data_IF_091614771303
#
_entry.id   IF_091614771303
#
_cell.length_a   1.000
_cell.length_b   1.000
_cell.length_c   1.000
_cell.angle_alpha   90.00
_cell.angle_beta   90.00
_cell.angle_gamma   90.00
#
_symmetry.space_group_name_H-M   'P 1'
#
loop_
_entity.id
_entity.type
_entity.pdbx_description
1 polymer ?
#
# COMPACT_ATOMS: atom_id res chain seq x y z
N UNK A 1 -1.28 -23.79 -13.48
CA UNK A 1 -0.82 -22.30 -13.01
C UNK A 1 -1.98 -22.43 -11.66
N UNK A 2 -1.07 -22.18 -10.29
CA UNK A 2 -1.67 -22.22 -9.42
C UNK A 2 -2.82 -20.94 -9.20
N UNK A 3 -4.12 -21.09 -9.25
CA UNK A 3 -5.28 -20.29 -8.69
C UNK A 3 -4.81 -19.15 -7.61
N UNK A 4 -4.83 -17.97 -7.81
CA UNK A 4 -4.33 -17.34 -6.43
C UNK A 4 -5.54 -17.58 -5.66
N UNK A 5 -5.88 -16.99 -4.59
CA UNK A 5 -6.84 -16.74 -3.76
C UNK A 5 -7.02 -15.22 -3.20
N UNK A 6 -8.28 -14.53 -2.41
CA UNK A 6 -7.96 -13.57 -2.19
C UNK A 6 -7.39 -13.78 -0.59
N UNK A 7 -6.69 -13.05 -0.44
CA UNK A 7 -5.90 -12.56 1.18
C UNK A 7 -7.06 -12.39 2.49
N UNK A 8 -7.05 -13.26 3.34
CA UNK A 8 -7.66 -13.11 4.65
C UNK A 8 -6.53 -12.71 6.01
N UNK A 9 -6.97 -11.62 6.41
CA UNK A 9 -6.20 -10.99 7.57
C UNK A 9 -6.32 -12.21 8.72
N UNK A 10 -5.21 -13.15 9.36
CA UNK A 10 -5.93 -13.77 10.49
C UNK A 10 -5.64 -12.97 11.50
N UNK A 11 -4.96 -12.49 11.84
CA UNK A 11 -4.03 -11.04 12.88
C UNK A 11 -3.50 -10.54 12.78
N UNK A 12 -3.22 -9.34 13.28
CA UNK A 12 -2.10 -8.35 13.26
C UNK A 12 -0.52 -8.28 13.86
N UNK A 13 0.34 -7.77 13.31
CA UNK A 13 1.27 -6.99 13.93
C UNK A 13 0.66 -6.21 15.34
N UNK A 14 1.43 -6.62 16.54
CA UNK A 14 1.99 -6.27 17.59
C UNK A 14 2.84 -4.48 17.36
N UNK A 15 2.78 -3.81 18.44
CA UNK A 15 3.90 -2.47 18.27
C UNK A 15 4.89 -2.74 18.18
N UNK A 16 5.54 -3.95 18.76
CA UNK A 16 7.08 -4.54 18.93
C UNK A 16 7.46 -4.93 17.54
N UNK A 17 6.49 -6.11 17.73
CA UNK A 17 6.61 -7.02 15.75
C UNK A 17 6.99 -5.47 14.57
N UNK A 18 5.83 -4.82 14.63
CA UNK A 18 5.78 -3.55 13.73
C UNK A 18 6.68 -2.45 13.92
N UNK A 19 7.78 -2.39 14.92
CA UNK A 19 9.43 -1.78 14.71
C UNK A 19 10.10 -2.15 14.47
N UNK A 20 10.28 -4.33 14.58
CA UNK A 20 11.31 -5.16 14.29
C UNK A 20 10.82 -5.07 13.01
N UNK A 21 9.59 -5.23 12.26
CA UNK A 21 9.38 -5.30 10.99
C UNK A 21 9.57 -4.02 9.77
N UNK A 22 9.49 -3.43 10.38
CA UNK A 22 9.79 -1.86 9.68
C UNK A 22 11.43 -1.14 9.92
N UNK A 23 12.79 -1.87 10.56
CA UNK A 23 13.55 -1.58 11.05
C UNK A 23 14.36 -1.54 9.74
N UNK A 24 14.32 -2.08 8.18
CA UNK A 24 15.25 -1.79 7.42
C UNK A 24 14.51 -1.40 6.13
N UNK A 25 13.31 -0.79 6.25
CA UNK A 25 12.30 -1.22 5.40
C UNK A 25 12.05 0.50 4.87
N UNK A 26 12.54 0.40 3.85
CA UNK A 26 12.41 2.18 3.15
C UNK A 26 10.66 2.70 2.73
N UNK A 27 10.30 1.65 2.27
CA UNK A 27 9.23 1.89 1.64
C UNK A 27 8.18 0.53 1.78
N UNK A 28 7.03 0.59 1.39
CA UNK A 28 5.93 -0.55 1.10
C UNK A 28 5.22 -0.19 -0.26
N UNK A 29 4.67 -0.95 -1.53
CA UNK A 29 3.80 -0.62 -1.94
C UNK A 29 2.43 -1.63 -1.99
N UNK A 30 1.29 -1.07 -1.78
CA UNK A 30 0.69 -2.47 -2.47
C UNK A 30 -0.32 -1.52 -3.13
N UNK A 31 -1.13 -2.53 -4.20
CA UNK A 31 -1.75 -3.05 -5.40
C UNK A 31 -3.23 -3.50 -5.26
N UNK A 32 -4.50 -2.92 -4.84
CA UNK A 32 -5.26 -3.24 -5.09
C UNK A 32 -6.58 -2.98 -5.89
N UNK A 33 -7.69 -3.71 -6.40
CA UNK A 33 -8.57 -3.46 -7.04
C UNK A 33 -9.67 -2.17 -6.57
N UNK A 34 -9.65 -0.98 -7.69
CA UNK A 34 -10.62 -0.10 -7.28
C UNK A 34 -11.82 -0.66 -7.28
N UNK A 35 -13.00 0.17 -6.94
CA UNK A 35 -14.14 0.11 -6.85
C UNK A 35 -14.68 0.33 -8.43
N UNK A 36 -15.66 -0.92 -9.08
CA UNK A 36 -16.01 -0.84 -9.78
C UNK A 36 -16.65 -0.39 -10.82
N UNK A 37 -17.12 0.92 -10.16
CA UNK A 37 -17.12 2.37 -11.12
C UNK A 37 -16.36 2.91 -11.61
N UNK A 38 -14.71 2.82 -11.26
CA UNK A 38 -13.98 3.49 -11.84
C UNK A 38 -13.29 2.55 -12.66
N UNK A 39 -13.31 2.84 -13.99
CA UNK A 39 -13.07 1.91 -15.09
C UNK A 39 -11.72 2.48 -15.85
N UNK A 40 -11.30 4.23 -15.77
CA UNK A 40 -10.24 4.64 -16.55
C UNK A 40 -8.99 4.26 -15.46
N UNK A 41 -9.43 4.18 -14.28
CA UNK A 41 -8.39 3.50 -13.46
C UNK A 41 -8.57 2.32 -12.43
N UNK A 42 -8.38 1.42 -12.50
CA UNK A 42 -9.15 0.24 -12.37
C UNK A 42 -8.27 -0.43 -11.29
N UNK A 43 -6.87 0.46 -10.84
CA UNK A 43 -6.17 0.01 -9.59
C UNK A 43 -6.03 0.93 -8.50
N UNK A 44 -6.35 0.79 -7.23
CA UNK A 44 -5.70 1.82 -6.12
C UNK A 44 -4.08 1.17 -6.14
N UNK A 45 -3.40 2.28 -6.17
CA UNK A 45 -2.40 1.77 -5.65
C UNK A 45 -2.32 3.08 -3.86
N UNK A 46 -1.21 2.05 -3.30
CA UNK A 46 -0.60 2.87 -2.18
C UNK A 46 1.07 2.68 -1.40
N UNK A 47 1.20 3.76 -1.35
CA UNK A 47 2.78 4.06 -1.35
C UNK A 47 2.73 4.16 0.42
N UNK A 48 3.26 3.50 1.25
CA UNK A 48 3.66 3.93 2.67
C UNK A 48 5.14 3.75 2.59
N UNK A 49 5.72 5.12 2.62
CA UNK A 49 6.90 5.82 3.26
C UNK A 49 7.28 5.55 4.57
N UNK A 50 8.11 4.87 5.13
CA UNK A 50 8.58 4.28 6.37
C UNK A 50 9.26 5.81 6.74
N UNK A 51 8.76 6.96 7.04
CA UNK A 51 8.93 8.24 7.58
C UNK A 51 7.39 8.98 7.93
N UNK A 52 7.84 10.03 9.11
CA UNK A 52 6.83 10.71 9.63
C UNK A 52 7.19 12.01 8.56
N UNK A 53 8.47 12.31 7.89
CA UNK A 53 8.70 13.91 7.41
C UNK A 53 7.58 14.31 6.07
N UNK A 54 7.34 15.43 6.24
CA UNK A 54 6.48 16.31 5.59
C UNK A 54 7.37 17.14 4.60
N UNK A 55 6.49 16.78 3.24
CA UNK A 55 7.35 16.68 2.03
C UNK A 55 6.77 17.85 1.72
N UNK A 56 7.26 19.01 0.49
CA UNK A 56 6.68 19.59 -0.19
C UNK A 56 5.98 18.84 -1.44
N UNK A 57 5.22 19.72 -1.95
CA UNK A 57 4.39 19.25 -2.71
C UNK A 57 5.16 18.76 -4.59
N UNK A 58 6.42 19.39 -4.68
CA UNK A 58 7.21 19.17 -6.17
C UNK A 58 8.17 17.69 -5.29
N UNK A 59 8.02 17.98 -3.68
CA UNK A 59 9.08 16.39 -3.47
C UNK A 59 7.77 15.43 -3.49
N UNK A 60 6.36 15.47 -3.34
CA UNK A 60 5.35 14.40 -3.45
C UNK A 60 5.35 14.11 -4.71
N UNK A 61 4.92 14.81 -5.75
CA UNK A 61 5.24 15.10 -7.04
C UNK A 61 6.18 14.02 -7.88
N UNK A 62 7.66 14.75 -7.53
CA UNK A 62 8.42 13.85 -7.37
C UNK A 62 8.80 12.09 -7.45
N UNK A 63 8.20 11.78 -6.50
CA UNK A 63 7.90 10.42 -5.60
C UNK A 63 6.91 9.72 -6.53
N UNK A 64 5.97 10.25 -6.84
CA UNK A 64 4.91 9.68 -7.55
C UNK A 64 4.82 9.56 -9.12
N UNK A 65 5.48 10.32 -9.18
CA UNK A 65 5.90 10.60 -11.02
C UNK A 65 7.07 9.44 -11.00
N UNK A 66 7.95 9.52 -10.33
CA UNK A 66 9.21 8.44 -10.23
C UNK A 66 8.07 6.43 -10.39
N UNK A 67 7.47 6.42 -9.39
CA UNK A 67 6.45 5.40 -8.83
C UNK A 67 6.55 4.63 -9.87
N UNK A 68 4.98 6.43 -10.86
CA UNK A 68 4.65 5.28 -11.82
C UNK A 68 5.56 5.29 -13.44
N UNK A 69 6.17 5.68 -13.00
CA UNK A 69 7.60 5.39 -14.63
C UNK A 69 7.88 4.09 -14.11
N UNK A 70 8.09 3.60 -12.65
CA UNK A 70 9.08 2.34 -12.64
C UNK A 70 8.10 1.14 -12.72
N UNK A 71 6.75 1.81 -12.65
CA UNK A 71 5.79 0.51 -12.80
C UNK A 71 5.19 0.50 -13.57
N UNK A 72 4.61 1.67 -14.52
CA UNK A 72 4.56 1.57 -15.72
C UNK A 72 2.94 1.60 -15.29
N UNK A 73 2.77 2.59 -14.87
CA UNK A 73 1.45 3.31 -14.07
C UNK A 73 0.94 4.55 -15.17
N UNK A 74 -0.22 4.36 -15.50
CA UNK A 74 -0.64 5.41 -16.37
C UNK A 74 -1.57 6.20 -15.57
N UNK A 75 -2.42 7.40 -15.98
CA UNK A 75 -3.78 8.11 -15.35
C UNK A 75 -3.69 8.52 -13.97
N UNK A 76 -2.58 8.48 -13.28
CA UNK A 76 -3.01 8.81 -11.61
C UNK A 76 -4.28 9.87 -11.56
N UNK A 77 -4.72 9.04 -10.22
CA UNK A 77 -5.87 10.72 -10.43
C UNK A 77 -6.55 10.33 -8.81
N UNK A 78 -7.15 11.09 -8.33
CA UNK A 78 -7.01 10.67 -6.57
C UNK A 78 -6.24 10.53 -5.90
N UNK A 79 -5.68 11.38 -6.56
CA UNK A 79 -4.13 11.46 -5.58
C UNK A 79 -3.81 12.37 -4.02
N UNK A 80 -3.47 11.38 -3.26
CA UNK A 80 -3.93 11.90 -1.59
C UNK A 80 -2.44 11.65 -1.03
N UNK A 81 -1.83 12.54 -0.12
CA UNK A 81 -0.81 12.58 0.12
C UNK A 81 -0.72 13.16 1.88
N UNK A 82 -0.46 12.71 2.77
CA UNK A 82 -0.40 12.83 4.27
C UNK A 82 -0.03 11.66 5.19
N UNK A 83 0.74 12.11 6.27
CA UNK A 83 1.00 10.93 7.08
C UNK A 83 -0.51 10.43 7.66
N UNK A 84 -0.07 9.15 7.63
CA UNK A 84 -1.55 8.30 7.88
C UNK A 84 -1.37 6.83 9.40
N UNK A 85 -2.25 7.05 9.98
CA UNK A 85 -2.21 5.28 10.50
C UNK A 85 -1.75 3.92 10.00
N UNK A 86 -1.23 3.55 9.33
CA UNK A 86 -0.71 2.02 8.92
C UNK A 86 -0.71 0.85 9.83
N UNK A 87 -1.33 -0.11 9.41
CA UNK A 87 -1.21 -1.27 10.40
C UNK A 87 -0.73 -2.64 9.22
N UNK A 88 -0.51 -3.71 9.97
CA UNK A 88 -0.24 -4.75 8.94
C UNK A 88 -0.90 -6.34 9.53
N UNK A 89 -1.50 -6.59 8.57
CA UNK A 89 -2.04 -7.48 8.63
C UNK A 89 -1.11 -8.92 8.48
N UNK A 90 -1.14 -10.12 9.46
CA UNK A 90 -0.57 -11.44 9.22
C UNK A 90 -1.54 -12.62 8.60
N UNK A 91 -0.93 -13.23 7.59
CA UNK A 91 -1.73 -14.50 7.10
C UNK A 91 -0.63 -15.61 7.18
N UNK A 92 -1.30 -16.94 7.59
CA UNK A 92 -0.04 -18.00 7.71
C UNK A 92 -0.18 -18.04 6.01
N UNK A 93 -0.64 -18.11 4.77
CA UNK A 93 -0.62 -17.83 3.80
C UNK A 93 0.81 -17.03 3.29
N UNK A 94 0.73 -15.91 3.77
CA UNK A 94 1.99 -14.62 3.60
C UNK A 94 3.06 -14.63 4.43
N UNK A 95 4.32 -14.90 3.74
CA UNK A 95 5.82 -14.63 4.08
C UNK A 95 5.77 -13.30 4.75
N UNK A 96 5.24 -12.40 4.18
CA UNK A 96 5.60 -10.98 4.25
C UNK A 96 3.79 -10.28 5.33
N UNK A 97 3.69 -9.33 6.10
CA UNK A 97 3.32 -8.67 6.82
C UNK A 97 2.25 -8.26 5.50
N UNK A 98 0.98 -7.81 5.21
CA UNK A 98 -0.05 -7.19 4.56
C UNK A 98 -0.12 -5.14 5.19
N UNK A 99 0.90 -4.48 4.43
CA UNK A 99 0.29 -2.95 4.95
C UNK A 99 -1.29 -2.53 5.15
N UNK A 100 -1.54 -1.91 5.74
CA UNK A 100 -2.78 -1.50 5.78
C UNK A 100 -3.40 0.02 5.61
N UNK A 101 -3.92 0.84 5.31
CA UNK A 101 -4.03 2.20 5.58
C UNK A 101 -5.51 2.19 6.71
N UNK A 102 -5.50 2.57 7.90
CA UNK A 102 -6.23 2.84 8.24
C UNK A 102 -7.47 4.13 8.72
N UNK A 103 -8.35 3.88 7.54
CA UNK A 103 -9.05 5.29 7.17
C UNK A 103 -9.83 5.07 8.50
N UNK A 104 -10.84 4.02 9.00
CA UNK A 104 -11.57 3.61 9.37
C UNK A 104 -11.29 4.58 11.48
N UNK A 105 -11.87 5.57 12.02
CA UNK A 105 -11.79 5.72 13.07
C UNK A 105 -11.36 4.31 14.55
N UNK A 106 -12.38 3.30 14.09
CA UNK A 106 -13.13 2.07 14.98
C UNK A 106 -11.54 1.00 14.52
N UNK A 107 -10.90 1.36 13.42
CA UNK A 107 -10.06 0.17 12.97
C UNK A 107 -8.89 0.86 13.49
N UNK A 108 -8.48 2.28 13.66
CA UNK A 108 -7.14 3.19 14.38
C UNK A 108 -7.24 2.45 16.04
N UNK A 109 -8.52 2.51 16.45
CA UNK A 109 -8.25 2.21 18.23
C UNK A 109 -8.10 1.09 18.07
N UNK A 110 -8.95 -0.18 17.20
CA UNK A 110 -8.28 -1.77 17.28
C UNK A 110 -7.20 -2.33 17.08
N UNK A 111 -6.84 -2.35 16.32
CA UNK A 111 -5.56 -2.29 14.98
C UNK A 111 -3.98 -1.42 16.03
N UNK A 112 -3.62 -2.55 16.16
CA UNK A 112 -2.21 -1.49 16.32
C UNK A 112 -1.18 -1.12 15.10
N UNK A 113 -0.96 -0.18 15.20
CA UNK A 113 -0.10 0.60 14.04
C UNK A 113 0.49 1.78 14.70
N UNK A 114 1.53 2.21 13.61
CA UNK A 114 2.52 3.23 13.52
C UNK A 114 1.91 4.30 12.65
N UNK A 115 2.63 5.54 12.59
CA UNK A 115 2.22 6.50 11.44
C UNK A 115 3.31 6.61 10.39
N UNK A 116 2.70 6.80 8.83
CA UNK A 116 3.76 6.83 8.21
C UNK A 116 3.18 7.78 6.99
N UNK A 117 4.45 8.26 6.38
CA UNK A 117 3.50 9.39 5.32
C UNK A 117 3.67 8.00 3.89
N UNK A 118 2.42 8.45 3.43
CA UNK A 118 1.27 7.63 2.65
C UNK A 118 0.23 8.68 1.54
N UNK A 119 1.18 8.24 0.50
CA UNK A 119 0.78 8.39 -1.03
C UNK A 119 -0.52 7.30 -1.07
N UNK A 120 -2.18 7.22 -1.63
CA UNK A 120 -2.52 6.79 -2.16
C UNK A 120 -2.86 7.33 -3.27
N UNK A 121 -3.49 6.38 -4.33
CA UNK A 121 -3.89 7.11 -5.26
C UNK A 121 -4.49 6.09 -6.57
N UNK A 122 -5.36 6.47 -7.75
CA UNK A 122 -5.83 5.49 -8.57
C UNK A 122 -5.34 5.36 -10.03
N UNK A 123 -5.21 4.62 -10.43
CA UNK A 123 -4.31 4.05 -11.77
C UNK A 123 -4.68 3.08 -13.01
N UNK A 124 -3.94 2.89 -13.68
CA UNK A 124 -4.05 1.80 -14.66
C UNK A 124 -2.68 1.38 -14.73
N UNK A 125 -2.22 -0.05 -14.97
CA UNK A 125 -1.51 -0.62 -15.60
C UNK A 125 -1.19 -2.00 -15.90
N UNK A 126 -0.38 -2.04 -17.06
CA UNK A 126 -0.83 -3.73 -17.50
C UNK A 126 -0.10 -4.62 -16.94
N UNK A 127 0.87 -3.84 -15.51
CA UNK A 127 1.57 -4.89 -14.86
C UNK A 127 1.26 -5.56 -13.82
N UNK A 128 -0.06 -4.77 -13.68
CA UNK A 128 -0.85 -5.38 -11.88
C UNK A 128 -2.40 -6.02 -12.48
N UNK A 129 -2.12 -7.26 -13.74
CA UNK A 129 -3.30 -7.96 -14.29
C UNK A 129 -3.84 -8.62 -12.98
N UNK A 130 -3.63 -9.21 -12.12
CA UNK A 130 -4.51 -9.66 -10.99
C UNK A 130 -4.79 -9.13 -9.98
N UNK A 131 -4.44 -7.73 -10.12
CA UNK A 131 -5.25 -6.72 -9.19
C UNK A 131 -6.27 -5.79 -10.48
N UNK A 132 -5.95 -6.19 -11.42
CA UNK A 132 -6.60 -5.36 -12.35
C UNK A 132 -8.20 -6.35 -12.80
N UNK A 133 -7.67 -7.51 -13.22
CA UNK A 133 -8.50 -8.38 -13.80
C UNK A 133 -8.61 -9.92 -12.91
N UNK A 134 -8.36 -10.23 -11.87
CA UNK A 134 -8.65 -11.17 -10.97
C UNK A 134 -9.21 -10.51 -9.37
N UNK A 135 -8.72 -9.27 -9.53
CA UNK A 135 -9.56 -9.04 -7.96
C UNK A 135 -8.66 -9.26 -6.85
N UNK A 136 -7.32 -9.23 -7.00
CA UNK A 136 -6.19 -9.83 -6.20
C UNK A 136 -5.25 -8.57 -5.27
N UNK A 137 -5.62 -8.24 -3.76
CA UNK A 137 -4.49 -7.77 -2.95
C UNK A 137 -3.02 -8.13 -3.44
N UNK A 138 -1.96 -7.17 -3.97
CA UNK A 138 -0.54 -7.52 -3.91
C UNK A 138 0.34 -6.67 -2.86
N UNK A 139 1.19 -6.66 -2.45
CA UNK A 139 2.31 -5.49 -1.81
C UNK A 139 3.69 -6.42 -2.20
N UNK A 140 4.46 -5.19 -2.18
CA UNK A 140 5.69 -5.52 -1.80
C UNK A 140 6.46 -4.18 -1.05
N UNK A 141 8.04 -4.88 -0.32
CA UNK A 141 8.81 -3.84 0.50
C UNK A 141 9.62 -3.97 -0.24
N UNK A 142 10.38 -2.59 0.07
CA UNK A 142 12.04 -2.03 -0.44
C UNK A 142 12.54 -1.74 1.01
N UNK A 143 14.10 -2.15 0.58
CA UNK A 143 14.76 -2.07 2.41
C UNK A 143 15.97 -1.16 1.73
N UNK A 144 16.76 -0.72 3.10
CA UNK A 144 17.51 -0.34 2.56
C UNK A 144 18.87 -1.34 2.75
N UNK A 145 19.50 -1.43 1.94
CA UNK A 145 21.12 -1.89 1.48
C UNK A 145 22.01 -1.97 2.58
#
# INVERSE_FOLDING_TARGET
MPVAHAINTDTYLDPIEIEAHLKNVEYAILATPAPSHFKDTPIQFTIFLNTQDKFTQDIKDAILDKFCDENNITNPSEVMSQLMPVGFGKSEAQDTPMPLLLIKPEDQMSIPHTVMHVIDFLGDSDNFYEAKIEGLTGWSYSYDE
#
